data_IF_078133786930
#
_entry.id   IF_078133786930
#
_cell.length_a   1.000
_cell.length_b   1.000
_cell.length_c   1.000
_cell.angle_alpha   90.00
_cell.angle_beta   90.00
_cell.angle_gamma   90.00
#
_symmetry.space_group_name_H-M   'P 1'
#
loop_
_entity.id
_entity.type
_entity.pdbx_description
1 polymer ?
#
# COMPACT_ATOMS: atom_id res chain seq x y z
N UNK A 1 8.30 -8.61 -16.39
CA UNK A 1 8.88 -7.82 -15.24
C UNK A 1 7.19 -7.62 -14.73
N UNK A 2 7.53 -8.02 -13.24
CA UNK A 2 5.65 -7.25 -12.79
C UNK A 2 6.32 -5.65 -12.63
N UNK A 3 5.81 -5.04 -12.97
CA UNK A 3 5.82 -3.73 -12.73
C UNK A 3 4.37 -3.44 -11.28
N UNK A 4 5.53 -3.60 -10.21
CA UNK A 4 4.94 -2.53 -8.45
C UNK A 4 4.08 -1.59 -8.92
N UNK A 5 2.91 -1.17 -9.19
CA UNK A 5 2.62 -0.20 -8.85
C UNK A 5 1.74 -0.39 -7.67
N UNK A 6 2.47 1.31 -6.82
CA UNK A 6 2.35 1.60 -5.55
C UNK A 6 1.05 2.12 -5.87
N UNK A 7 -0.02 2.59 -7.08
CA UNK A 7 -1.00 3.27 -7.35
C UNK A 7 -1.84 2.25 -7.72
N UNK A 8 -1.97 1.20 -7.80
CA UNK A 8 -2.74 0.21 -7.77
C UNK A 8 -2.98 -0.77 -6.32
N UNK A 9 -1.93 -0.58 -5.42
CA UNK A 9 -2.36 -1.03 -4.19
C UNK A 9 -3.06 0.23 -3.40
N UNK A 10 -2.71 1.06 -3.40
CA UNK A 10 -3.10 2.43 -2.83
C UNK A 10 -5.16 2.21 -3.24
N UNK A 11 -5.15 2.49 -4.68
CA UNK A 11 -6.81 2.41 -4.99
C UNK A 11 -7.17 0.83 -4.46
N UNK A 12 -6.67 0.07 -4.48
CA UNK A 12 -7.55 -1.40 -3.77
C UNK A 12 -7.58 -1.18 -2.41
N UNK A 13 -6.86 -1.00 -1.48
CA UNK A 13 -7.02 -0.23 -0.02
C UNK A 13 -8.23 0.71 0.11
N UNK A 14 -8.13 1.76 -0.91
CA UNK A 14 -9.28 2.51 -1.28
C UNK A 14 -10.70 2.11 -1.08
N UNK A 15 -10.68 1.42 -1.70
CA UNK A 15 -11.97 0.31 -2.07
C UNK A 15 -12.75 -0.19 -1.19
N UNK A 16 -11.55 -1.04 -0.49
CA UNK A 16 -11.50 -1.85 1.11
C UNK A 16 -12.26 -0.77 1.93
N UNK A 17 -11.47 0.31 2.59
CA UNK A 17 -11.73 1.66 2.99
C UNK A 17 -13.38 1.45 3.31
N UNK A 18 -13.47 2.27 1.82
CA UNK A 18 -15.31 2.53 2.14
C UNK A 18 -16.04 1.31 2.24
N UNK A 19 -15.86 0.18 1.49
CA UNK A 19 -16.60 -0.88 1.39
C UNK A 19 -16.57 -1.10 3.01
N UNK A 20 -16.12 -0.83 3.97
CA UNK A 20 -15.73 -1.22 5.47
C UNK A 20 -16.47 -0.10 6.39
N UNK A 21 -16.43 1.03 5.65
CA UNK A 21 -16.60 2.46 6.30
C UNK A 21 -15.65 2.62 7.25
N UNK A 22 -14.21 2.50 7.13
CA UNK A 22 -13.14 2.89 7.62
C UNK A 22 -12.32 2.90 6.93
N UNK A 23 -11.21 4.38 7.44
CA UNK A 23 -10.63 5.13 6.41
C UNK A 23 -9.32 4.95 6.74
N UNK A 24 -8.10 4.94 6.37
CA UNK A 24 -6.56 4.78 6.95
C UNK A 24 -6.51 6.63 6.89
N UNK A 25 -4.97 6.89 7.25
CA UNK A 25 -4.55 7.98 6.78
C UNK A 25 -3.29 7.05 5.54
N UNK A 26 -3.27 7.41 4.84
CA UNK A 26 -2.35 6.83 3.45
C UNK A 26 -1.21 7.86 3.36
N UNK A 27 -0.02 7.23 2.86
CA UNK A 27 0.82 8.42 2.44
C UNK A 27 1.24 7.70 1.07
N UNK A 28 1.69 8.36 -0.01
CA UNK A 28 2.15 7.59 -1.58
C UNK A 28 3.23 8.50 -1.41
N UNK A 29 4.69 7.77 -1.57
CA UNK A 29 5.62 8.13 -2.57
C UNK A 29 5.68 7.40 -3.60
N UNK A 30 6.65 7.60 -4.30
CA UNK A 30 7.26 6.76 -5.60
C UNK A 30 7.14 5.52 -6.06
N UNK A 31 7.79 4.92 -4.81
CA UNK A 31 7.56 3.38 -4.85
C UNK A 31 6.98 2.39 -3.41
N UNK A 32 6.48 3.43 -2.31
CA UNK A 32 6.21 3.04 -1.11
C UNK A 32 4.39 3.68 -1.01
N UNK A 33 3.85 2.80 -0.25
CA UNK A 33 2.92 3.42 0.15
C UNK A 33 3.19 3.22 1.62
N UNK A 34 2.51 4.12 3.11
CA UNK A 34 2.41 4.50 3.87
C UNK A 34 1.61 4.23 4.83
N UNK A 35 0.54 2.63 5.35
CA UNK A 35 -0.49 3.09 5.35
C UNK A 35 -0.84 2.88 7.44
N UNK A 36 -1.76 4.02 7.64
CA UNK A 36 -1.79 4.25 9.19
C UNK A 36 -3.25 3.69 9.48
N UNK A 37 -3.33 3.09 10.08
CA UNK A 37 -5.24 2.34 10.81
C UNK A 37 -5.18 2.74 12.60
N UNK A 38 -6.51 3.33 12.05
CA UNK A 38 -6.88 4.22 13.89
C UNK A 38 -8.30 4.08 13.58
N UNK A 39 -8.70 3.70 15.00
CA UNK A 39 -10.46 4.38 14.90
C UNK A 39 -10.86 5.10 15.87
N UNK A 40 -11.58 6.34 15.26
CA UNK A 40 -11.77 7.44 15.40
C UNK A 40 -12.96 7.16 16.63
N UNK A 41 -13.80 6.11 16.70
CA UNK A 41 -14.57 6.15 17.71
C UNK A 41 -14.97 4.57 17.86
N UNK A 42 -15.08 4.13 19.36
CA UNK A 42 -14.17 4.81 20.38
C UNK A 42 -12.62 5.04 19.52
N UNK A 43 -12.12 6.20 20.35
CA UNK A 43 -11.03 6.60 19.55
C UNK A 43 -9.58 5.53 20.51
N UNK A 44 -8.73 4.74 19.28
CA UNK A 44 -7.91 4.11 19.67
C UNK A 44 -7.62 2.89 18.42
N UNK A 45 -7.41 2.16 18.61
CA UNK A 45 -6.97 0.62 17.96
C UNK A 45 -8.16 -0.33 17.94
N UNK A 46 -8.89 -0.68 17.19
CA UNK A 46 -9.78 -1.56 16.84
C UNK A 46 -9.69 -2.88 16.19
N UNK A 47 -10.02 -4.10 16.74
CA UNK A 47 -10.09 -4.92 15.39
C UNK A 47 -10.68 -4.81 14.01
N UNK A 48 -10.87 -3.38 13.34
CA UNK A 48 -10.90 -3.10 12.16
C UNK A 48 -9.56 -2.36 11.57
N UNK A 49 -9.05 -2.28 12.55
CA UNK A 49 -7.89 -1.29 12.15
C UNK A 49 -6.58 -2.88 11.98
N UNK A 50 -6.60 -4.11 12.81
CA UNK A 50 -6.29 -5.09 12.73
C UNK A 50 -6.62 -6.10 11.45
N UNK A 51 -7.75 -6.36 11.02
CA UNK A 51 -8.32 -6.76 9.77
C UNK A 51 -7.91 -5.89 8.61
N UNK A 52 -7.62 -4.64 8.54
CA UNK A 52 -7.55 -3.67 7.44
C UNK A 52 -6.13 -3.84 6.88
N UNK A 53 -5.19 -3.95 8.75
CA UNK A 53 -3.80 -3.83 8.21
C UNK A 53 -3.59 -5.47 7.37
N UNK A 54 -4.10 -6.61 8.14
CA UNK A 54 -4.34 -8.01 7.36
C UNK A 54 -4.33 -7.59 6.10
N UNK A 55 -5.36 -7.30 5.68
CA UNK A 55 -5.76 -6.74 3.89
C UNK A 55 -4.47 -5.88 3.13
N UNK A 56 -3.79 -4.83 3.82
CA UNK A 56 -2.88 -4.39 3.00
C UNK A 56 -1.77 -5.62 2.95
N UNK A 57 -1.57 -6.83 3.56
CA UNK A 57 -1.02 -7.91 3.36
C UNK A 57 -0.90 -8.75 2.43
N UNK A 58 -2.23 -8.75 3.02
CA UNK A 58 -2.76 -9.77 1.75
C UNK A 58 -3.09 -9.44 0.01
N UNK A 59 -3.36 -8.07 -0.19
CA UNK A 59 -2.92 -7.59 -1.09
C UNK A 59 -2.01 -7.12 -2.32
N UNK A 60 -1.08 -6.45 -0.74
CA UNK A 60 0.71 -6.24 -1.20
C UNK A 60 1.10 -7.78 -1.87
N UNK A 61 1.39 -8.87 -1.26
CA UNK A 61 1.26 -10.10 -1.69
C UNK A 61 1.12 -10.65 -3.17
N UNK A 62 -0.31 -10.25 -3.08
CA UNK A 62 -0.81 -10.28 -4.44
C UNK A 62 -0.61 -9.56 -5.52
N UNK A 63 -0.26 -8.53 -5.44
CA UNK A 63 0.05 -7.38 -6.23
C UNK A 63 2.07 -7.57 -6.49
N UNK A 64 2.55 -8.22 -5.66
CA UNK A 64 3.84 -8.57 -5.51
C UNK A 64 5.11 -7.35 -5.34
N UNK A 65 4.38 -6.57 -4.18
CA UNK A 65 5.19 -5.61 -3.47
C UNK A 65 6.55 -6.57 -2.75
N UNK A 66 7.43 -5.69 -2.37
CA UNK A 66 8.57 -6.30 -2.01
C UNK A 66 9.05 -5.30 -1.09
N UNK A 67 9.91 -5.91 0.28
CA UNK A 67 10.83 -4.99 1.02
C UNK A 67 10.98 -3.73 0.89
N UNK A 68 10.95 -2.84 2.23
CA UNK A 68 11.41 -2.16 1.58
C UNK A 68 13.15 -1.90 1.60
N UNK A 69 13.28 -1.54 0.78
CA UNK A 69 14.51 -1.29 0.07
C UNK A 69 14.83 -2.38 -1.36
N UNK A 70 14.14 -3.26 -1.74
CA UNK A 70 14.30 -4.32 -2.52
C UNK A 70 13.32 -3.98 -3.64
N UNK A 71 12.57 -2.90 -4.30
CA UNK A 71 12.06 -1.78 -5.06
C UNK A 71 13.04 -1.99 -6.31
N UNK A 72 12.71 -2.10 -7.29
CA UNK A 72 13.56 -1.85 -8.45
C UNK A 72 13.52 0.17 -8.41
N UNK A 73 14.55 0.84 -8.41
CA UNK A 73 14.43 2.21 -8.72
C UNK A 73 14.49 2.24 -9.88
N UNK A 74 13.48 2.73 -9.94
CA UNK A 74 13.41 4.04 -11.97
C UNK A 74 14.60 4.61 -11.93
N UNK A 75 16.04 3.71 -12.73
CA UNK A 75 17.06 4.48 -13.07
C UNK A 75 17.01 4.70 -15.11
N UNK A 76 18.21 5.02 -15.35
CA UNK A 76 18.38 5.08 -16.62
C UNK A 76 18.50 3.67 -17.29
N UNK A 77 18.34 3.07 -17.82
CA UNK A 77 18.75 1.65 -18.43
C UNK A 77 20.41 2.14 -19.09
N UNK A 78 20.86 1.44 -18.49
CA UNK A 78 22.19 1.57 -19.65
C UNK A 78 22.39 1.34 -20.74
N UNK A 79 21.07 1.16 -21.67
CA UNK A 79 20.87 1.63 -22.93
C UNK A 79 20.61 2.90 -23.26
N UNK A 80 20.33 3.72 -22.22
CA UNK A 80 19.55 4.84 -22.82
C UNK A 80 20.39 6.17 -23.18
N UNK A 81 21.46 5.63 -22.66
CA UNK A 81 22.95 6.58 -23.42
C UNK A 81 23.42 6.41 -24.64
N UNK A 82 22.71 6.66 -25.52
CA UNK A 82 23.14 6.51 -27.24
C UNK A 82 23.05 8.25 -27.57
#
# INVERSE_FOLDING_TARGET
MVNVNVKDLHTIIGIASKSKNHHAKIITDISSLTVIWTTHHPRGISLKDTAMARYCDEQAALIGTVEKGEGKKCGPSPSDGK
#
